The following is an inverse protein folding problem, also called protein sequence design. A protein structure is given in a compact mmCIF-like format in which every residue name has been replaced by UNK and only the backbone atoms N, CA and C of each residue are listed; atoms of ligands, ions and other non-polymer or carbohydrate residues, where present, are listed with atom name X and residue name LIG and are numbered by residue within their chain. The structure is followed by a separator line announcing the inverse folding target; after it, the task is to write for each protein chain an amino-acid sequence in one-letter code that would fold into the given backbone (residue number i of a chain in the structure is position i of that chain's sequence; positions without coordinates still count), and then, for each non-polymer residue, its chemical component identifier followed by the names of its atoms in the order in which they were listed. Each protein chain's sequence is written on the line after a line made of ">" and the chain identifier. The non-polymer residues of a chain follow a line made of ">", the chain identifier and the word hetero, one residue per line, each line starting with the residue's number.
data_IF_767881680809
#
_entry.id   IF_767881680809
#
_cell.length_a   1.000
_cell.length_b   1.000
_cell.length_c   1.000
_cell.angle_alpha   90.00
_cell.angle_beta   90.00
_cell.angle_gamma   90.00
#
_symmetry.space_group_name_H-M   'P 1'
#
loop_
_entity.id
_entity.type
_entity.pdbx_description
1 polymer ?
#
# COMPACT_ATOMS: atom_id res chain seq x y z
N UNK A 1 -29.98 6.42 5.97
CA UNK A 1 -28.74 6.43 5.91
C UNK A 1 -28.31 5.16 5.51
N UNK A 2 -27.66 4.63 4.61
CA UNK A 2 -27.04 2.85 4.85
C UNK A 2 -26.36 2.87 6.18
N UNK A 3 -26.33 1.55 6.75
CA UNK A 3 -25.29 1.22 8.02
C UNK A 3 -24.17 0.34 7.56
N UNK A 4 -22.99 1.05 7.26
CA UNK A 4 -21.67 0.09 7.38
C UNK A 4 -21.01 -0.07 8.21
N UNK A 5 -20.37 -1.05 8.40
CA UNK A 5 -19.76 -1.76 9.29
C UNK A 5 -18.40 -2.00 8.70
N UNK A 6 -17.22 -1.25 8.86
CA UNK A 6 -15.69 -1.22 8.74
C UNK A 6 -15.07 -1.96 9.33
N UNK A 7 -14.49 -2.96 8.74
CA UNK A 7 -13.27 -3.81 9.59
C UNK A 7 -12.20 -4.15 8.79
N UNK A 8 -11.50 -3.81 10.20
CA UNK A 8 -9.94 -3.78 9.92
C UNK A 8 -8.76 -4.11 11.04
N UNK A 9 -7.90 -5.11 10.16
CA UNK A 9 -6.86 -5.52 11.34
C UNK A 9 -5.53 -4.47 11.21
N UNK A 10 -5.71 -3.77 12.59
CA UNK A 10 -4.17 -2.72 12.14
C UNK A 10 -3.08 -3.51 12.32
N UNK A 11 -1.82 -3.08 11.54
CA UNK A 11 -0.37 -3.28 11.61
C UNK A 11 -0.15 -3.01 13.15
N UNK A 12 1.15 -3.75 13.32
CA UNK A 12 2.00 -3.55 14.65
C UNK A 12 2.63 -1.92 14.38
N UNK A 13 3.13 -1.97 13.42
CA UNK A 13 3.49 -0.40 13.01
C UNK A 13 2.82 0.34 12.04
N UNK A 14 2.17 1.40 12.13
CA UNK A 14 1.18 2.01 11.57
C UNK A 14 1.55 2.57 10.12
N UNK A 15 0.79 1.90 9.44
CA UNK A 15 1.15 1.88 7.53
C UNK A 15 0.45 2.40 7.16
N UNK A 16 0.89 2.68 5.75
CA UNK A 16 0.09 3.70 4.41
C UNK A 16 -1.44 2.82 4.40
N UNK A 17 -1.68 1.98 4.83
CA UNK A 17 -2.87 1.00 4.91
C UNK A 17 -3.42 1.59 5.92
N UNK A 18 -2.97 1.54 7.04
CA UNK A 18 -3.90 2.17 8.41
C UNK A 18 -4.41 3.50 8.23
N UNK A 19 -3.57 4.57 7.80
CA UNK A 19 -4.01 5.51 7.34
C UNK A 19 -5.12 5.69 6.24
N UNK A 20 -4.74 5.68 5.39
CA UNK A 20 -5.87 4.94 4.21
C UNK A 20 -7.16 4.47 4.94
N UNK A 21 -7.42 4.19 5.50
CA UNK A 21 -8.34 3.45 6.49
C UNK A 21 -9.07 4.51 7.22
N UNK A 22 -8.38 5.24 8.06
CA UNK A 22 -8.79 5.93 8.50
C UNK A 22 -9.04 6.94 8.31
N UNK A 23 -8.54 7.62 6.85
CA UNK A 23 -9.16 8.72 6.23
C UNK A 23 -10.35 8.45 5.38
N UNK A 24 -10.63 7.04 4.91
CA UNK A 24 -11.67 6.62 4.47
C UNK A 24 -13.10 6.98 5.25
N UNK A 25 -12.97 6.30 6.37
CA UNK A 25 -13.65 6.29 7.98
C UNK A 25 -14.13 7.71 7.74
N UNK A 26 -13.52 8.62 8.09
CA UNK A 26 -14.28 10.06 7.95
C UNK A 26 -14.80 10.75 6.82
N UNK A 27 -14.30 10.55 5.75
CA UNK A 27 -15.21 10.96 4.63
C UNK A 27 -16.47 10.19 4.44
N UNK A 28 -16.67 8.99 4.89
CA UNK A 28 -17.76 7.53 4.53
C UNK A 28 -18.61 8.08 5.68
N UNK A 29 -18.39 8.52 6.95
CA UNK A 29 -18.64 9.10 7.87
C UNK A 29 -19.82 10.66 7.55
N UNK A 30 -19.83 10.89 6.34
CA UNK A 30 -20.57 12.49 6.12
C UNK A 30 -21.59 11.31 4.96
N UNK A 31 -21.28 10.62 4.83
CA UNK A 31 -22.74 9.93 3.70
C UNK A 31 -23.04 8.52 3.76
N UNK A 32 -22.73 7.79 5.38
CA UNK A 32 -23.06 6.58 5.75
C UNK A 32 -23.27 6.76 7.27
N UNK A 33 -24.29 6.01 8.03
CA UNK A 33 -23.77 5.48 9.17
C UNK A 33 -22.79 4.59 9.40
N UNK A 34 -21.62 5.03 10.17
CA UNK A 34 -20.36 4.37 9.82
C UNK A 34 -20.00 3.46 10.83
N UNK A 35 -19.98 2.22 11.95
CA UNK A 35 -19.60 1.40 12.73
C UNK A 35 -18.16 0.94 12.53
N UNK A 36 -16.88 1.23 13.49
CA UNK A 36 -16.06 0.40 13.07
C UNK A 36 -15.89 -0.91 13.94
N UNK A 37 -15.12 -1.88 13.28
CA UNK A 37 -14.83 -2.84 14.48
C UNK A 37 -12.98 -3.06 14.13
N UNK A 38 -11.93 -2.54 14.86
CA UNK A 38 -10.82 -2.55 14.77
C UNK A 38 -10.50 -3.57 15.28
N UNK A 39 -9.43 -4.14 15.07
CA UNK A 39 -8.40 -5.69 15.51
C UNK A 39 -7.26 -5.06 15.29
N UNK A 40 -6.50 -5.89 16.27
CA UNK A 40 -5.21 -5.20 16.62
C UNK A 40 -4.13 -6.67 16.52
N UNK A 41 -2.63 -6.94 15.87
CA UNK A 41 -1.97 -8.05 16.10
C UNK A 41 -1.24 -7.99 17.11
N UNK A 42 -1.16 -6.52 18.25
CA UNK A 42 -0.71 -6.64 19.63
C UNK A 42 -1.20 -8.09 20.21
N UNK A 43 0.06 -8.71 20.99
CA UNK A 43 -0.42 -9.55 21.83
C UNK A 43 0.38 -10.19 22.83
N UNK A 44 -0.54 -10.01 24.15
CA UNK A 44 0.90 -10.88 24.86
C UNK A 44 1.29 -12.03 25.10
N UNK A 45 0.16 -12.91 24.70
CA UNK A 45 0.23 -14.29 24.89
C UNK A 45 -0.14 -14.85 23.50
N UNK A 46 1.39 -15.72 22.77
CA UNK A 46 1.03 -15.85 21.95
C UNK A 46 0.01 -17.75 21.53
N UNK A 47 0.50 -18.31 22.96
CA UNK A 47 0.18 -19.81 22.92
C UNK A 47 -1.77 -19.86 23.10
N UNK A 48 -2.06 -18.84 23.03
CA UNK A 48 -4.10 -18.31 23.02
C UNK A 48 -3.90 -18.40 21.11
N UNK A 49 -3.26 -18.49 20.26
CA UNK A 49 -3.28 -18.26 19.29
C UNK A 49 -2.86 -19.38 18.03
N UNK A 50 -2.13 -20.58 18.76
CA UNK A 50 -1.77 -21.39 17.96
C UNK A 50 -3.25 -21.66 17.41
N UNK A 51 -4.33 -21.87 17.94
CA UNK A 51 -5.89 -22.41 17.09
C UNK A 51 -5.29 -21.82 15.84
N UNK A 52 -5.62 -20.46 15.98
CA UNK A 52 -5.15 -19.74 14.69
C UNK A 52 -4.49 -19.76 13.50
N UNK A 53 -3.41 -20.30 13.59
CA UNK A 53 -2.08 -20.01 12.78
C UNK A 53 -2.74 -22.11 12.26
N UNK A 54 -3.48 -22.77 13.05
CA UNK A 54 -3.78 -24.06 12.38
C UNK A 54 -4.69 -23.86 11.21
N UNK A 55 -5.79 -23.09 11.74
CA UNK A 55 -7.16 -23.48 11.09
C UNK A 55 -7.79 -21.80 10.29
N UNK A 56 -6.49 -21.37 10.78
CA UNK A 56 -6.96 -20.04 9.79
C UNK A 56 -8.44 -18.62 10.73
N UNK A 57 -8.59 -18.99 11.62
CA UNK A 57 -9.79 -19.22 12.15
C UNK A 57 -9.68 -18.49 14.02
N UNK A 58 -10.40 -17.51 14.08
CA UNK A 58 -10.27 -16.95 15.99
C UNK A 58 -11.85 -16.32 16.44
N UNK A 59 -12.36 -17.50 17.28
CA UNK A 59 -13.71 -17.70 17.51
C UNK A 59 -14.09 -16.20 18.60
N UNK A 60 -12.94 -15.75 19.00
CA UNK A 60 -12.93 -14.53 19.62
C UNK A 60 -13.34 -13.41 18.50
N UNK A 61 -12.50 -12.99 17.72
CA UNK A 61 -13.31 -12.18 16.75
C UNK A 61 -14.29 -12.67 16.02
N UNK A 62 -14.39 -13.73 15.81
CA UNK A 62 -16.03 -14.18 15.46
C UNK A 62 -17.33 -13.71 16.50
N UNK A 63 -17.21 -13.51 17.58
CA UNK A 63 -18.09 -13.12 18.80
C UNK A 63 -18.29 -12.18 19.01
N UNK A 64 -17.04 -11.59 18.95
CA UNK A 64 -16.84 -10.15 18.86
C UNK A 64 -17.96 -9.23 17.54
N UNK A 65 -17.75 -9.86 16.35
CA UNK A 65 -18.27 -9.41 15.17
C UNK A 65 -19.82 -9.79 15.36
N UNK A 66 -20.01 -11.12 15.78
CA UNK A 66 -21.46 -11.37 15.92
C UNK A 66 -22.35 -10.43 16.58
N UNK A 67 -21.87 -9.80 18.30
CA UNK A 67 -22.13 -8.81 18.74
C UNK A 67 -22.52 -7.45 18.29
N UNK A 68 -21.36 -6.85 17.57
CA UNK A 68 -21.17 -5.98 16.93
C UNK A 68 -22.64 -5.99 15.71
N UNK A 69 -22.77 -6.94 15.08
CA UNK A 69 -23.99 -7.15 13.46
C UNK A 69 -25.61 -7.11 14.89
N UNK A 70 -25.50 -7.64 15.67
CA UNK A 70 -26.28 -7.81 16.43
C UNK A 70 -27.20 -6.20 16.53
N UNK A 71 -25.80 -5.96 17.69
CA UNK A 71 -26.11 -4.28 17.80
C UNK A 71 -26.60 -3.11 16.82
N UNK A 72 -25.94 -3.17 15.86
CA UNK A 72 -25.65 -2.34 14.70
C UNK A 72 -26.53 -2.52 13.95
N UNK A 73 -26.71 -3.41 13.71
CA UNK A 73 -27.57 -4.33 12.39
C UNK A 73 -27.09 -3.45 10.89
N UNK A 74 -25.82 -3.95 10.78
CA UNK A 74 -25.07 -3.24 9.16
C UNK A 74 -25.99 -4.01 8.22
N UNK A 75 -26.10 -2.92 7.06
CA UNK A 75 -26.78 -3.51 5.53
C UNK A 75 -25.72 -3.95 4.86
N UNK A 76 -23.99 -3.72 5.10
CA UNK A 76 -22.98 -3.67 4.37
C UNK A 76 -21.73 -4.43 5.46
N UNK A 77 -21.13 -5.15 5.11
CA UNK A 77 -19.56 -4.69 5.83
C UNK A 77 -18.52 -4.54 4.74
N UNK A 78 -17.91 -3.53 5.26
CA UNK A 78 -16.91 -3.23 4.45
C UNK A 78 -15.17 -3.65 4.96
N UNK A 79 -14.63 -4.26 4.54
CA UNK A 79 -13.82 -4.87 5.37
C UNK A 79 -12.53 -4.71 4.34
N UNK A 80 -11.47 -4.17 4.99
CA UNK A 80 -10.04 -3.90 4.56
C UNK A 80 -9.17 -5.27 4.93
N UNK A 81 -8.67 -4.90 6.11
CA UNK A 81 -7.72 -6.22 6.64
C UNK A 81 -8.14 -7.30 7.31
N UNK A 82 -8.09 -8.44 7.32
CA UNK A 82 -8.18 -9.90 8.46
C UNK A 82 -7.04 -9.91 9.06
N UNK A 83 -5.44 -9.71 8.82
CA UNK A 83 -4.63 -10.23 9.00
C UNK A 83 -3.87 -10.26 9.95
N UNK A 84 -3.62 -10.62 11.27
CA UNK A 84 -4.13 -12.12 11.94
C UNK A 84 -5.50 -12.22 12.46
N UNK A 85 -5.30 -11.02 13.19
CA UNK A 85 -6.46 -11.63 14.19
C UNK A 85 -7.49 -11.47 14.03
N UNK A 86 -8.29 -10.52 12.88
CA UNK A 86 -9.73 -10.62 12.68
C UNK A 86 -10.06 -11.93 11.71
N UNK A 87 -8.72 -12.56 11.39
CA UNK A 87 -8.76 -14.11 10.84
C UNK A 87 -9.70 -14.56 9.69
N UNK A 88 -9.72 -15.38 9.45
CA UNK A 88 -11.03 -15.77 7.87
C UNK A 88 -12.37 -15.89 8.53
N UNK A 89 -12.99 -16.11 9.97
CA UNK A 89 -13.60 -15.90 10.88
C UNK A 89 -14.53 -15.20 10.51
N UNK A 90 -14.09 -13.91 10.14
CA UNK A 90 -14.65 -12.47 9.96
C UNK A 90 -15.70 -12.87 8.81
N UNK A 91 -15.19 -13.86 7.27
CA UNK A 91 -15.93 -13.86 6.52
C UNK A 91 -17.08 -14.82 6.64
N UNK A 92 -16.94 -15.56 7.39
CA UNK A 92 -17.64 -17.13 7.87
C UNK A 92 -18.44 -16.33 8.63
N UNK A 93 -18.56 -15.62 9.79
CA UNK A 93 -19.68 -14.95 10.80
C UNK A 93 -20.40 -14.14 9.77
N UNK A 94 -20.03 -13.34 8.42
CA UNK A 94 -20.89 -12.48 7.92
C UNK A 94 -21.91 -13.23 7.12
N UNK A 95 -21.12 -14.52 6.66
CA UNK A 95 -21.97 -15.30 5.27
C UNK A 95 -22.84 -15.95 6.33
N UNK A 96 -22.95 -16.17 7.65
CA UNK A 96 -23.83 -16.70 8.69
C UNK A 96 -24.95 -15.72 8.96
N UNK A 97 -24.54 -14.43 9.11
CA UNK A 97 -25.83 -13.60 9.57
C UNK A 97 -26.56 -12.94 8.48
N UNK A 98 -25.72 -13.28 7.04
CA UNK A 98 -26.42 -12.96 5.42
C UNK A 98 -25.70 -11.60 5.50
N UNK A 99 -25.16 -11.10 5.73
CA UNK A 99 -24.75 -9.48 5.65
C UNK A 99 -23.63 -9.72 4.24
N UNK A 100 -23.86 -8.71 3.11
CA UNK A 100 -23.88 -8.05 2.16
C UNK A 100 -22.19 -7.98 2.70
N UNK A 101 -21.32 -8.38 1.88
CA UNK A 101 -19.77 -8.10 2.32
C UNK A 101 -18.86 -7.59 0.88
N UNK A 102 -18.29 -6.52 1.30
CA UNK A 102 -17.11 -5.66 -0.08
C UNK A 102 -15.92 -5.68 0.64
N UNK A 103 -14.96 -6.56 0.14
CA UNK A 103 -13.74 -6.71 0.90
C UNK A 103 -12.81 -5.80 -0.08
N UNK A 104 -11.79 -4.79 0.35
CA UNK A 104 -11.03 -4.04 -0.35
C UNK A 104 -9.50 -4.15 -0.21
N UNK A 105 -8.96 -4.20 -1.34
CA UNK A 105 -7.65 -5.21 -1.08
C UNK A 105 -6.49 -4.02 -1.20
N UNK A 106 -6.04 -3.56 -0.34
CA UNK A 106 -4.83 -2.97 -0.20
C UNK A 106 -3.37 -3.21 -1.52
N UNK A 107 -3.37 -4.51 -0.98
CA UNK A 107 -1.52 -5.57 -1.08
C UNK A 107 -2.00 -6.99 -2.16
N UNK A 108 -0.89 -7.35 -1.77
CA UNK A 108 -0.68 -8.97 -2.53
C UNK A 108 -0.84 -10.13 -1.67
N UNK A 109 -0.64 -10.04 -0.16
CA UNK A 109 -0.25 -10.81 0.75
C UNK A 109 -1.09 -12.07 0.32
N UNK A 110 -2.40 -12.41 -0.21
CA UNK A 110 -2.79 -13.39 -0.95
C UNK A 110 -2.05 -14.67 -1.57
N UNK A 111 -0.95 -13.54 -2.30
CA UNK A 111 -0.49 -13.90 -3.54
C UNK A 111 0.80 -14.42 -3.10
N UNK A 112 1.52 -13.34 -2.21
CA UNK A 112 2.99 -12.97 -1.78
C UNK A 112 2.57 -12.80 -0.45
N UNK A 113 2.78 -14.03 0.42
CA UNK A 113 3.07 -13.19 2.02
C UNK A 113 4.03 -12.92 2.59
N UNK A 114 5.09 -13.05 1.96
CA UNK A 114 6.65 -12.10 2.14
C UNK A 114 6.44 -10.28 1.72
N UNK A 115 5.24 -10.31 1.02
CA UNK A 115 4.89 -9.07 0.30
C UNK A 115 6.13 -8.63 -0.73
N UNK A 116 7.02 -9.24 -1.10
CA UNK A 116 8.02 -9.07 -1.66
C UNK A 116 7.82 -8.95 -3.25
N UNK A 117 6.43 -8.90 -3.58
CA UNK A 117 5.54 -9.06 -4.64
C UNK A 117 6.57 -8.60 -5.57
N UNK A 118 7.25 -8.64 -7.08
CA UNK A 118 7.52 -7.80 -7.70
C UNK A 118 7.74 -8.21 -9.30
N UNK A 119 8.17 -7.98 -10.15
CA UNK A 119 8.20 -7.81 -11.77
C UNK A 119 8.81 -9.47 -11.84
N UNK A 120 10.11 -9.63 -10.96
CA UNK A 120 10.91 -10.74 -11.00
C UNK A 120 10.85 -11.90 -9.88
N UNK A 121 9.41 -11.71 -9.79
CA UNK A 121 9.21 -12.80 -8.56
C UNK A 121 8.83 -14.38 -9.36
N UNK A 122 9.55 -15.46 -9.20
CA UNK A 122 9.53 -16.49 -9.80
C UNK A 122 10.03 -16.65 -11.22
N UNK A 123 10.38 -15.92 -11.93
CA UNK A 123 10.12 -15.51 -13.35
C UNK A 123 11.13 -16.67 -14.04
N UNK A 124 12.63 -16.95 -13.63
CA UNK A 124 13.72 -17.36 -14.07
C UNK A 124 14.12 -18.21 -13.29
N UNK A 125 13.20 -18.32 -11.74
CA UNK A 125 14.11 -19.45 -10.76
C UNK A 125 13.11 -20.74 -10.44
N UNK A 126 13.70 -21.52 -9.92
CA UNK A 126 12.35 -22.94 -9.10
C UNK A 126 12.16 -22.56 -7.75
N UNK A 127 12.02 -21.75 -7.49
CA UNK A 127 12.22 -20.52 -6.00
C UNK A 127 12.57 -19.68 -5.64
N UNK A 128 11.76 -18.99 -4.89
CA UNK A 128 11.79 -17.57 -4.25
C UNK A 128 12.46 -17.32 -3.23
N UNK A 129 13.60 -16.18 -4.08
CA UNK A 129 14.36 -15.90 -2.87
C UNK A 129 14.25 -15.72 -1.55
N UNK A 130 12.84 -15.06 -1.42
CA UNK A 130 12.20 -14.26 -0.29
C UNK A 130 11.95 -15.27 0.56
N UNK A 131 11.38 -16.67 0.16
CA UNK A 131 10.56 -17.06 1.09
C UNK A 131 11.09 -18.78 0.55
N UNK A 132 11.43 -19.23 -0.69
CA UNK A 132 12.23 -20.19 -0.35
C UNK A 132 11.19 -21.48 -1.83
N UNK A 133 9.58 -20.69 -1.62
CA UNK A 133 8.83 -21.38 -2.15
C UNK A 133 9.20 -22.16 -3.62
N UNK A 134 9.27 -23.20 -3.97
CA UNK A 134 9.05 -23.45 -5.11
C UNK A 134 8.20 -22.67 -6.42
N UNK A 135 8.31 -22.39 -7.56
CA UNK A 135 7.44 -21.87 -8.64
C UNK A 135 5.79 -22.12 -8.65
N UNK A 136 5.53 -24.04 -8.67
CA UNK A 136 4.24 -24.65 -8.82
C UNK A 136 4.05 -25.36 -7.51
N UNK A 137 4.88 -25.10 -6.32
CA UNK A 137 4.43 -25.96 -5.43
C UNK A 137 5.61 -25.41 -4.27
N UNK A 138 4.51 -25.04 -2.76
CA UNK A 138 4.78 -25.18 -1.66
C UNK A 138 5.94 -25.99 -1.28
N UNK A 139 7.00 -26.45 -1.43
CA UNK A 139 7.78 -27.69 -0.99
C UNK A 139 8.89 -26.96 -0.31
N UNK A 140 9.63 -25.99 -0.67
CA UNK A 140 10.75 -25.21 0.10
C UNK A 140 10.38 -23.85 0.57
N UNK A 141 10.80 -23.46 1.59
CA UNK A 141 10.75 -21.99 2.13
C UNK A 141 11.71 -21.79 3.03
N UNK A 142 12.39 -20.19 3.12
CA UNK A 142 13.19 -19.92 3.88
C UNK A 142 12.48 -19.44 5.22
N UNK A 143 13.17 -19.61 7.14
CA UNK A 143 12.51 -18.98 8.28
C UNK A 143 12.12 -17.60 7.98
N UNK A 144 11.63 -16.78 6.60
CA UNK A 144 11.31 -15.43 6.49
C UNK A 144 10.37 -15.15 7.33
N UNK A 145 9.30 -15.84 8.39
CA UNK A 145 7.98 -15.38 9.30
C UNK A 145 8.61 -15.87 11.18
N UNK A 146 9.08 -14.29 11.25
CA UNK A 146 9.74 -14.47 13.06
C UNK A 146 10.68 -15.60 12.92
N UNK A 147 11.77 -16.29 12.23
CA UNK A 147 13.09 -16.67 12.32
C UNK A 147 12.72 -17.98 12.28
N UNK A 148 11.41 -18.80 11.78
CA UNK A 148 10.76 -19.87 11.88
C UNK A 148 10.18 -20.74 10.54
N UNK A 149 10.81 -21.57 10.21
CA UNK A 149 10.27 -23.03 9.50
C UNK A 149 8.81 -23.02 9.76
N UNK A 150 8.22 -23.32 10.87
CA UNK A 150 6.73 -23.58 11.29
C UNK A 150 5.83 -22.48 11.44
N UNK A 151 6.20 -21.16 11.55
CA UNK A 151 5.40 -19.82 11.35
C UNK A 151 5.20 -19.16 9.92
N UNK A 152 6.36 -19.47 9.13
CA UNK A 152 6.40 -19.17 7.66
C UNK A 152 5.37 -20.21 6.93
N UNK A 153 5.85 -21.39 7.46
CA UNK A 153 4.35 -22.49 6.68
C UNK A 153 3.16 -21.94 6.81
N UNK A 154 2.59 -22.03 8.55
CA UNK A 154 1.72 -21.25 8.88
C UNK A 154 0.86 -20.25 8.07
N UNK A 155 1.93 -18.60 7.54
CA UNK A 155 1.39 -17.74 7.09
C UNK A 155 1.01 -18.08 5.23
N UNK A 156 1.89 -19.14 4.92
CA UNK A 156 1.71 -19.57 3.74
C UNK A 156 0.37 -20.25 3.76
N UNK A 157 0.26 -21.39 4.35
CA UNK A 157 -1.17 -22.09 4.43
C UNK A 157 -2.31 -20.36 4.75
N UNK A 158 -2.54 -19.59 5.56
CA UNK A 158 -3.06 -19.03 6.00
C UNK A 158 -3.16 -18.06 4.40
N UNK A 159 -2.67 -17.85 3.83
CA UNK A 159 -2.54 -16.73 2.53
C UNK A 159 -2.85 -17.67 1.24
N UNK A 160 -3.04 -19.06 1.60
CA UNK A 160 -3.68 -19.69 0.62
C UNK A 160 -5.53 -19.98 0.79
N UNK A 161 -5.59 -20.09 1.84
CA UNK A 161 -7.13 -20.26 2.65
C UNK A 161 -7.80 -19.09 1.84
N UNK A 162 -6.89 -17.87 2.81
CA UNK A 162 -7.08 -16.08 2.12
C UNK A 162 -7.44 -15.78 0.54
N UNK A 163 -6.62 -16.51 -0.43
CA UNK A 163 -6.90 -16.88 -1.75
C UNK A 163 -8.53 -17.51 -2.19
N UNK A 164 -8.10 -19.07 -1.49
CA UNK A 164 -9.88 -19.78 -1.72
C UNK A 164 -11.02 -18.77 -1.13
N UNK A 165 -11.37 -17.83 -0.35
CA UNK A 165 -11.89 -16.80 0.25
C UNK A 165 -12.22 -16.08 -0.71
N UNK A 166 -11.32 -15.71 -1.73
CA UNK A 166 -11.19 -14.37 -2.26
C UNK A 166 -11.93 -15.00 -3.94
N UNK A 167 -11.58 -16.52 -4.46
CA UNK A 167 -11.92 -17.31 -5.11
C UNK A 167 -13.40 -17.54 -5.25
N UNK A 168 -13.74 -18.21 -4.51
CA UNK A 168 -15.13 -18.90 -3.76
C UNK A 168 -16.03 -17.96 -3.02
N UNK A 169 -16.04 -17.08 -2.43
CA UNK A 169 -16.86 -16.73 -1.66
C UNK A 169 -17.93 -15.40 -2.76
N UNK A 170 -18.76 -15.13 -1.78
CA UNK A 170 -19.51 -14.17 -2.78
C UNK A 170 -19.38 -12.65 -2.39
N UNK A 171 -18.30 -12.06 -2.86
CA UNK A 171 -17.58 -10.56 -2.30
C UNK A 171 -17.96 -10.09 -3.47
N UNK A 172 -17.47 -8.61 -3.45
CA UNK A 172 -17.23 -8.19 -3.97
C UNK A 172 -15.99 -7.77 -3.79
N UNK A 173 -15.06 -7.54 -4.87
CA UNK A 173 -13.65 -7.41 -4.21
C UNK A 173 -13.10 -5.91 -4.76
N UNK A 174 -13.03 -4.74 -4.13
CA UNK A 174 -12.48 -3.59 -4.56
C UNK A 174 -11.07 -3.64 -4.61
N UNK A 175 -10.55 -3.27 -5.68
CA UNK A 175 -8.90 -3.25 -5.61
C UNK A 175 -8.41 -1.57 -6.38
N UNK A 176 -7.14 -0.90 -5.91
CA UNK A 176 -7.13 0.06 -5.90
C UNK A 176 -6.52 0.99 -7.29
N UNK A 177 -6.46 -0.41 -8.47
CA UNK A 177 -6.04 -0.17 -10.01
C UNK A 177 -6.16 -0.88 -10.81
N UNK A 178 -6.27 -0.60 -11.71
CA UNK A 178 -6.63 -1.78 -13.15
C UNK A 178 -5.36 -2.67 -13.37
N UNK A 179 -4.33 -2.45 -13.30
CA UNK A 179 -3.07 -3.26 -13.19
C UNK A 179 -3.74 -4.93 -11.94
N UNK A 180 -3.95 -3.94 -10.97
CA UNK A 180 -4.52 -4.99 -9.67
C UNK A 180 -5.93 -6.03 -10.13
N UNK A 181 -7.12 -5.19 -10.48
CA UNK A 181 -7.74 -6.02 -11.02
C UNK A 181 -7.53 -7.15 -12.43
N UNK A 182 -6.31 -6.43 -13.34
CA UNK A 182 -6.16 -7.59 -14.25
C UNK A 182 -5.43 -8.72 -13.69
N UNK A 183 -4.33 -8.56 -12.57
CA UNK A 183 -3.62 -9.30 -11.88
C UNK A 183 -5.03 -10.53 -11.39
N UNK A 184 -6.21 -9.90 -10.51
CA UNK A 184 -6.86 -10.92 -10.31
C UNK A 184 -7.31 -11.97 -10.81
N UNK A 185 -7.93 -11.28 -12.04
CA UNK A 185 -8.76 -11.91 -13.09
C UNK A 185 -7.56 -13.28 -13.55
N UNK A 186 -6.46 -12.50 -13.91
CA UNK A 186 -5.30 -13.92 -14.71
C UNK A 186 -5.44 -14.80 -13.28
N UNK A 187 -5.49 -14.34 -12.26
CA UNK A 187 -5.54 -15.54 -11.04
C UNK A 187 -6.58 -16.63 -11.40
N UNK A 188 -7.63 -16.36 -11.60
CA UNK A 188 -9.16 -16.75 -11.91
C UNK A 188 -10.09 -16.51 -11.44
N UNK A 189 -10.21 -15.33 -10.62
CA UNK A 189 -11.18 -14.70 -10.22
C UNK A 189 -11.88 -14.12 -11.54
N UNK A 190 -13.70 -14.05 -10.98
CA UNK A 190 -14.53 -13.36 -11.93
C UNK A 190 -14.27 -11.71 -12.03
N UNK A 191 -13.95 -11.76 -13.21
CA UNK A 191 -13.68 -10.37 -13.44
C UNK A 191 -15.01 -8.86 -13.07
N UNK A 192 -16.24 -9.94 -13.09
CA UNK A 192 -17.44 -9.00 -12.26
C UNK A 192 -17.91 -8.59 -11.18
N UNK A 193 -16.53 -9.90 -10.51
CA UNK A 193 -16.54 -9.49 -8.72
C UNK A 193 -15.68 -7.78 -8.70
N UNK A 194 -14.88 -7.98 -9.40
CA UNK A 194 -13.10 -7.06 -9.29
C UNK A 194 -14.29 -5.74 -9.59
N UNK A 195 -13.72 -4.39 -8.69
CA UNK A 195 -14.18 -3.04 -9.56
C UNK A 195 -13.18 -2.34 -8.47
N UNK A 196 -12.66 -1.22 -9.43
CA UNK A 196 -11.57 -0.26 -9.28
C UNK A 196 -11.97 0.99 -8.45
N UNK A 197 -11.16 0.50 -7.08
CA UNK A 197 -11.85 1.91 -6.40
C UNK A 197 -10.00 2.57 -5.41
N UNK A 198 -9.89 3.76 -5.96
CA UNK A 198 -8.50 3.86 -5.31
C UNK A 198 -9.09 4.67 -4.17
N UNK A 199 -7.84 4.39 -3.41
CA UNK A 199 -8.44 5.31 -1.75
C UNK A 199 -8.40 6.69 -2.22
N UNK A 200 -9.10 7.26 -0.74
CA UNK A 200 -9.37 9.12 -1.19
C UNK A 200 -8.03 9.54 -0.18
N UNK A 201 -7.58 10.13 -0.67
CA UNK A 201 -6.47 10.94 -0.14
C UNK A 201 -6.96 12.33 0.43
N UNK A 202 -6.33 12.88 1.63
CA UNK A 202 -6.94 14.23 2.15
C UNK A 202 -5.66 15.02 1.54
N UNK A 203 -6.46 16.00 0.96
CA UNK A 203 -5.22 17.64 1.14
C UNK A 203 -5.22 18.59 1.78
N UNK A 204 -4.55 18.60 3.00
CA UNK A 204 -4.53 19.11 4.45
C UNK A 204 -3.80 20.30 3.84
N UNK A 205 -3.23 20.99 2.87
CA UNK A 205 -2.26 21.96 2.52
C UNK A 205 -2.77 22.53 1.73
N UNK A 206 -3.15 23.83 1.75
CA UNK A 206 -3.00 24.71 0.44
C UNK A 206 -1.55 25.24 0.24
N UNK A 207 -1.16 24.84 -1.01
CA UNK A 207 0.06 24.87 -1.06
C UNK A 207 0.45 26.22 -2.54
N UNK A 208 0.93 27.11 -2.57
CA UNK A 208 1.87 27.17 -3.36
C UNK A 208 3.01 26.61 -4.16
N UNK A 209 3.35 26.25 -4.70
CA UNK A 209 4.11 25.69 -5.27
C UNK A 209 5.32 26.21 -5.38
N UNK A 210 6.50 26.25 -4.35
CA UNK A 210 7.70 27.32 -4.30
C UNK A 210 8.99 26.04 -5.03
N UNK A 211 9.59 26.55 -6.55
CA UNK A 211 10.20 25.43 -6.61
C UNK A 211 11.12 25.76 -6.57
N UNK A 212 11.74 26.94 -5.60
CA UNK A 212 13.27 27.07 -5.32
C UNK A 212 14.05 26.13 -4.33
N UNK A 213 13.29 25.04 -3.94
CA UNK A 213 13.82 24.24 -3.06
C UNK A 213 14.99 23.64 -3.41
N UNK A 214 15.94 23.43 -2.24
CA UNK A 214 17.42 22.65 -2.82
C UNK A 214 17.23 21.21 -2.22
N UNK A 215 16.09 20.56 -1.88
CA UNK A 215 16.22 19.67 -1.90
C UNK A 215 15.11 18.28 -2.65
N UNK A 216 15.18 17.34 -2.60
CA UNK A 216 14.36 16.52 -2.80
C UNK A 216 13.99 14.90 -1.45
N UNK A 217 12.65 14.21 -1.60
CA UNK A 217 12.18 13.64 -0.58
C UNK A 217 12.21 12.11 -1.23
N UNK A 218 12.52 11.39 -0.29
CA UNK A 218 12.13 9.81 0.02
C UNK A 218 11.32 9.95 1.41
N UNK A 219 10.05 9.62 1.35
CA UNK A 219 9.64 9.05 2.88
C UNK A 219 8.86 7.72 2.31
N UNK A 220 9.10 6.52 3.61
CA UNK A 220 8.93 5.68 4.07
C UNK A 220 9.57 4.31 4.44
N UNK A 221 9.36 3.07 4.44
CA UNK A 221 10.45 2.07 5.27
C UNK A 221 11.52 2.16 4.56
N UNK A 222 12.95 2.28 5.17
CA UNK A 222 14.12 2.18 4.42
C UNK A 222 14.62 0.32 4.78
N UNK A 223 14.16 0.00 3.52
CA UNK A 223 14.58 -1.26 3.34
C UNK A 223 14.88 -1.47 2.08
N UNK A 224 15.40 -3.22 1.96
CA UNK A 224 16.10 -3.22 0.88
C UNK A 224 14.56 -3.52 -0.03
N UNK A 225 13.45 -4.04 0.02
CA UNK A 225 12.34 -4.05 -1.32
C UNK A 225 12.07 -2.75 -1.85
N UNK A 226 11.99 -1.73 -0.96
CA UNK A 226 11.86 -0.49 -1.07
C UNK A 226 13.42 0.63 -1.94
N UNK A 227 13.82 -0.17 -2.07
CA UNK A 227 15.47 -0.12 -3.13
C UNK A 227 16.12 1.61 -2.35
N UNK A 228 15.81 2.06 -1.35
CA UNK A 228 16.89 3.09 -0.90
C UNK A 228 18.07 3.38 -0.96
N UNK A 229 18.67 2.00 -1.14
CA UNK A 229 20.13 2.19 -1.56
C UNK A 229 20.65 2.19 -2.51
N UNK A 230 19.84 1.93 -3.38
CA UNK A 230 20.02 2.30 -4.77
C UNK A 230 19.24 3.69 -5.46
N UNK A 231 18.46 3.80 -4.47
CA UNK A 231 18.23 5.31 -4.79
C UNK A 231 19.38 6.35 -4.53
N UNK A 232 20.23 6.15 -3.35
CA UNK A 232 20.71 7.28 -3.00
C UNK A 232 21.94 7.08 -4.14
N UNK A 233 22.79 5.60 -4.63
CA UNK A 233 23.63 5.77 -5.52
C UNK A 233 23.10 6.25 -6.75
N UNK A 234 21.66 6.31 -7.20
CA UNK A 234 21.35 6.76 -8.00
C UNK A 234 21.52 8.25 -7.90
N UNK A 235 20.97 9.19 -7.10
CA UNK A 235 20.87 10.27 -6.62
C UNK A 235 22.76 10.61 -6.50
N UNK A 236 23.75 10.46 -5.58
CA UNK A 236 24.88 10.47 -6.11
C UNK A 236 25.58 10.77 -7.26
N UNK A 237 25.11 9.61 -7.95
CA UNK A 237 26.07 9.63 -9.62
C UNK A 237 25.39 10.56 -10.49
N UNK A 238 24.31 11.62 -10.05
CA UNK A 238 22.96 12.34 -10.81
C UNK A 238 24.00 13.65 -10.77
N UNK A 239 24.02 14.41 -12.16
CA UNK A 239 25.08 15.49 -12.18
C UNK A 239 24.28 16.86 -12.01
N UNK A 240 24.13 17.67 -10.85
CA UNK A 240 23.03 18.48 -10.69
C UNK A 240 23.92 18.70 -9.59
N UNK A 241 24.32 20.70 -9.20
CA UNK A 241 24.59 21.22 -7.80
C UNK A 241 23.68 21.87 -6.86
N UNK A 242 23.89 21.82 -5.72
CA UNK A 242 23.47 22.29 -4.07
C UNK A 242 21.99 21.46 -4.48
N UNK A 243 21.77 19.84 -4.59
CA UNK A 243 20.37 19.63 -4.25
C UNK A 243 20.74 18.05 -3.68
N UNK A 244 19.88 18.40 -2.01
CA UNK A 244 19.74 17.17 -1.45
C UNK A 244 19.07 16.30 -1.02
N UNK A 245 19.27 15.41 -0.70
CA UNK A 245 18.09 14.26 -0.37
C UNK A 245 17.75 13.97 1.01
N UNK A 246 16.98 14.22 1.63
CA UNK A 246 15.85 13.81 2.77
C UNK A 246 15.27 12.40 2.03
N UNK A 247 15.82 11.76 3.24
CA UNK A 247 15.75 10.16 3.71
C UNK A 247 14.80 10.12 4.37
N UNK A 248 13.29 10.03 4.82
CA UNK A 248 12.68 9.98 5.92
C UNK A 248 12.23 8.81 6.17
N UNK A 249 11.80 8.02 7.62
CA UNK A 249 11.54 6.87 7.77
C UNK A 249 12.22 6.05 9.13
N UNK A 250 11.61 4.30 8.97
CA UNK A 250 12.35 4.06 9.65
C UNK A 250 12.67 2.41 9.08
N UNK A 251 13.53 1.75 9.09
CA UNK A 251 13.63 0.29 8.58
C UNK A 251 15.02 -0.23 9.04
N UNK A 252 15.21 -1.66 8.43
CA UNK A 252 16.91 -2.35 8.81
C UNK A 252 17.74 -1.59 8.48
N UNK A 253 17.80 -0.76 7.34
CA UNK A 253 18.37 -0.37 6.31
C UNK A 253 19.04 0.76 7.32
N UNK A 254 18.07 1.44 7.97
CA UNK A 254 18.87 3.07 8.44
C UNK A 254 20.17 3.31 9.26
N UNK A 255 20.61 2.30 9.81
CA UNK A 255 21.94 2.49 10.39
C UNK A 255 22.44 2.61 9.92
N UNK A 256 22.72 1.56 8.84
CA UNK A 256 23.89 1.11 7.79
C UNK A 256 24.08 2.32 6.89
N UNK A 257 22.91 2.63 6.05
CA UNK A 257 23.08 3.70 5.48
C UNK A 257 23.47 5.23 5.90
N UNK A 258 23.26 5.68 7.06
CA UNK A 258 23.58 7.13 7.73
C UNK A 258 25.07 6.94 8.02
N UNK A 259 25.73 5.15 8.50
CA UNK A 259 27.11 5.54 8.32
C UNK A 259 27.59 5.30 7.43
N UNK A 260 26.65 5.05 6.39
CA UNK A 260 27.46 4.76 4.90
C UNK A 260 27.61 6.09 4.17
N UNK A 261 26.60 7.15 4.61
CA UNK A 261 26.52 8.52 3.68
C UNK A 261 26.68 9.88 4.83
N UNK A 262 27.78 9.44 5.80
CA UNK A 262 27.86 10.63 6.74
C UNK A 262 28.16 11.96 6.48
N UNK A 263 28.74 11.92 4.96
CA UNK A 263 29.80 13.48 4.38
C UNK A 263 29.09 13.16 3.47
N UNK A 264 27.65 12.96 3.33
CA UNK A 264 27.03 13.10 1.80
C UNK A 264 25.95 14.07 1.65
N UNK A 265 25.61 14.62 0.86
CA UNK A 265 24.66 15.05 0.33
C UNK A 265 22.97 14.57 0.82
N UNK A 266 23.54 13.53 1.52
CA UNK A 266 22.01 12.81 2.23
C UNK A 266 22.04 13.02 3.49
N UNK A 267 20.61 13.75 3.65
CA UNK A 267 19.94 13.71 5.02
C UNK A 267 19.23 12.68 5.54
N UNK A 268 19.47 11.91 6.19
CA UNK A 268 18.90 11.29 7.12
C UNK A 268 18.00 11.65 8.53
N UNK A 269 16.53 11.89 8.50
CA UNK A 269 15.38 11.87 9.21
C UNK A 269 14.90 10.55 10.06
N UNK A 270 14.52 10.66 11.05
CA UNK A 270 13.48 9.73 11.68
C UNK A 270 12.15 9.38 11.38
N UNK A 271 11.58 8.08 11.84
CA UNK A 271 10.36 8.61 11.28
C UNK A 271 9.21 9.90 12.27
N UNK A 272 8.35 10.51 11.47
CA UNK A 272 7.89 11.49 11.81
C UNK A 272 6.54 11.24 11.26
N UNK A 273 5.44 11.98 12.16
CA UNK A 273 4.11 11.73 11.57
C UNK A 273 4.09 12.37 9.81
N UNK A 274 2.35 11.87 9.33
CA UNK A 274 2.04 12.30 8.04
C UNK A 274 1.91 13.46 7.73
N UNK A 275 1.76 14.33 8.95
CA UNK A 275 1.57 15.60 8.69
C UNK A 275 2.45 16.52 8.22
N UNK A 276 3.48 15.91 9.19
CA UNK A 276 5.39 16.56 9.08
C UNK A 276 5.85 16.36 7.61
N UNK A 277 5.47 14.81 7.11
CA UNK A 277 6.29 14.62 6.38
C UNK A 277 5.47 15.37 5.13
N UNK A 278 3.92 15.50 4.95
CA UNK A 278 3.50 16.57 3.94
C UNK A 278 4.11 17.71 3.56
N UNK A 279 3.99 18.86 5.07
CA UNK A 279 5.04 19.78 5.34
C UNK A 279 6.49 20.22 4.59
N UNK A 280 7.10 18.81 4.66
CA UNK A 280 8.57 18.88 4.04
C UNK A 280 8.46 18.37 2.72
N UNK A 281 7.41 17.72 1.94
CA UNK A 281 7.24 17.16 0.93
C UNK A 281 6.25 18.70 -0.03
N UNK A 282 6.23 19.49 0.92
CA UNK A 282 5.14 20.63 0.23
C UNK A 282 6.49 21.73 -0.09
N UNK A 283 7.66 21.66 0.79
CA UNK A 283 8.42 22.78 -0.09
C UNK A 283 9.29 22.09 -0.69
N UNK A 284 9.20 20.44 -1.22
CA UNK A 284 10.54 20.04 -2.00
C UNK A 284 10.21 20.17 -3.48
N UNK A 285 11.75 19.98 -4.19
CA UNK A 285 11.69 20.43 -5.54
C UNK A 285 10.82 18.87 -6.24
N UNK A 286 11.01 17.69 -5.35
CA UNK A 286 10.25 16.77 -6.00
C UNK A 286 10.35 15.19 -5.00
N UNK A 287 9.58 14.52 -5.43
CA UNK A 287 9.66 13.47 -4.39
C UNK A 287 10.28 12.11 -5.33
N UNK A 288 10.88 10.98 -4.67
CA UNK A 288 11.14 9.88 -5.27
C UNK A 288 11.35 8.82 -4.52
N UNK A 289 10.94 7.40 -5.31
CA UNK A 289 11.03 6.38 -4.97
C UNK A 289 11.91 5.39 -5.40
N UNK A 290 12.50 4.26 -4.96
CA UNK A 290 13.55 3.14 -5.71
C UNK A 290 12.59 2.23 -5.72
N UNK A 291 11.20 1.79 -5.26
CA UNK A 291 10.74 0.83 -5.13
C UNK A 291 10.59 -0.86 -6.15
N UNK A 292 10.97 -2.12 -5.66
CA UNK A 292 11.38 -2.68 -6.38
C UNK A 292 10.28 -3.84 -6.41
N UNK A 293 9.36 -3.16 -5.78
CA UNK A 293 8.26 -4.16 -5.38
C UNK A 293 6.63 -3.64 -6.61
N UNK A 294 5.85 -4.63 -6.94
CA UNK A 294 4.76 -4.50 -7.49
C UNK A 294 3.88 -3.34 -6.30
N UNK A 295 3.47 -1.91 -6.85
CA UNK A 295 2.97 -1.51 -5.93
C UNK A 295 1.29 -1.25 -5.98
N UNK A 296 0.24 -0.84 -5.22
CA UNK A 296 -0.69 -0.21 -6.03
C UNK A 296 -1.29 0.96 -5.96
N UNK A 297 -1.65 1.72 -5.15
CA UNK A 297 -2.11 3.09 -5.12
C UNK A 297 -0.59 3.40 -4.41
N UNK A 298 0.23 4.53 -5.12
CA UNK A 298 1.24 4.83 -3.77
C UNK A 298 0.81 6.69 -3.59
N UNK A 299 0.37 6.14 -2.14
CA UNK A 299 -0.53 6.67 -1.21
C UNK A 299 0.85 8.39 -1.44
N UNK A 300 1.89 7.95 -1.01
CA UNK A 300 2.68 9.59 -0.80
C UNK A 300 2.95 10.44 -1.92
N UNK A 301 3.03 9.31 -3.32
CA UNK A 301 3.01 10.10 -4.53
C UNK A 301 2.01 10.99 -5.19
N UNK A 302 0.48 10.22 -4.26
CA UNK A 302 -0.55 10.44 -5.15
C UNK A 302 -0.56 12.46 -3.96
N UNK A 303 -0.22 12.11 -2.62
CA UNK A 303 -0.39 13.04 -1.60
C UNK A 303 0.48 13.78 -2.40
N UNK A 304 1.64 13.49 -3.29
CA UNK A 304 2.84 14.70 -3.42
C UNK A 304 2.26 15.43 -4.45
N UNK A 305 1.70 14.87 -5.30
CA UNK A 305 0.80 15.19 -6.26
C UNK A 305 -0.13 16.23 -6.44
N UNK A 306 -1.36 15.73 -5.49
CA UNK A 306 -2.33 16.68 -4.77
C UNK A 306 -1.19 18.46 -4.19
N UNK A 307 -0.16 18.27 -4.10
CA UNK A 307 0.61 19.48 -3.68
C UNK A 307 0.99 20.02 -4.68
N UNK A 308 1.21 19.36 -5.94
CA UNK A 308 1.98 20.31 -7.08
C UNK A 308 3.26 19.57 -7.41
N UNK A 309 3.67 18.97 -6.88
CA UNK A 309 4.96 18.38 -6.16
C UNK A 309 4.80 17.25 -7.23
N UNK A 310 6.26 17.40 -8.28
CA UNK A 310 6.00 16.25 -9.15
C UNK A 310 7.17 15.00 -8.54
N UNK A 311 6.57 13.70 -8.99
CA UNK A 311 7.66 12.70 -8.82
C UNK A 311 8.36 11.78 -9.63
N UNK A 312 9.51 11.04 -9.06
CA UNK A 312 10.11 10.38 -9.65
C UNK A 312 10.17 9.07 -9.21
N UNK A 313 9.59 7.47 -10.22
CA UNK A 313 9.24 6.51 -9.55
C UNK A 313 9.60 5.76 -10.40
N UNK A 314 9.60 4.16 -10.44
CA UNK A 314 9.95 3.32 -11.21
C UNK A 314 8.51 2.65 -11.52
N UNK A 315 8.00 2.62 -13.38
CA UNK A 315 7.42 1.82 -13.91
C UNK A 315 6.54 0.85 -13.74
N UNK A 316 6.03 0.62 -12.38
CA UNK A 316 5.84 -0.65 -11.41
C UNK A 316 4.26 -0.93 -11.08
N UNK A 317 3.78 -1.90 -10.99
CA UNK A 317 2.55 -2.31 -10.34
C UNK A 317 1.48 -1.01 -11.27
N UNK A 318 0.79 -0.71 -10.36
CA UNK A 318 0.03 0.46 -10.89
C UNK A 318 0.32 1.74 -10.42
N UNK A 319 1.32 2.06 -10.74
CA UNK A 319 1.84 3.39 -9.99
C UNK A 319 1.41 4.27 -10.93
N UNK A 320 2.01 4.01 -12.34
CA UNK A 320 1.71 4.76 -13.52
C UNK A 320 0.23 5.06 -13.72
N UNK A 321 -1.17 4.51 -13.17
CA UNK A 321 -2.20 4.87 -13.07
C UNK A 321 -2.95 6.16 -12.46
N UNK A 322 -1.68 6.65 -11.85
CA UNK A 322 -1.95 8.04 -10.75
C UNK A 322 -1.08 9.28 -11.48
N UNK A 323 -0.85 8.77 -12.82
CA UNK A 323 0.14 9.92 -13.55
C UNK A 323 -0.55 10.22 -14.97
N UNK A 324 -0.27 11.52 -15.47
CA UNK A 324 -0.60 11.49 -16.92
C UNK A 324 -0.05 10.71 -17.57
N UNK A 325 -0.37 10.04 -18.57
CA UNK A 325 -0.33 8.92 -19.86
C UNK A 325 1.61 9.54 -20.35
N UNK A 326 1.90 10.91 -20.46
CA UNK A 326 2.78 11.47 -20.48
C UNK A 326 4.10 12.16 -20.11
N UNK A 327 3.82 11.39 -18.73
CA UNK A 327 4.70 11.92 -17.43
C UNK A 327 6.19 11.48 -17.84
N UNK A 328 7.10 12.29 -18.01
CA UNK A 328 8.38 12.11 -17.95
C UNK A 328 9.61 11.49 -17.49
N UNK A 329 8.74 11.75 -15.60
CA UNK A 329 9.62 11.24 -14.36
C UNK A 329 9.54 9.69 -14.04
N UNK A 330 8.87 9.15 -15.26
CA UNK A 330 8.59 7.27 -14.58
C UNK A 330 10.39 6.79 -15.03
N UNK A 331 10.93 5.95 -14.80
CA UNK A 331 11.72 5.06 -15.16
C UNK A 331 11.99 3.89 -15.34
N UNK A 332 12.37 2.72 -16.00
CA UNK A 332 12.00 1.55 -16.12
C UNK A 332 12.61 0.72 -14.43
N UNK A 333 11.52 0.06 -14.24
CA UNK A 333 11.32 -0.92 -12.76
C UNK A 333 12.87 -1.25 -13.20
N UNK A 334 13.78 -1.23 -11.49
CA UNK A 334 15.14 -2.19 -11.26
C UNK A 334 16.16 -1.33 -12.35
N UNK A 335 15.64 -0.33 -13.49
CA UNK A 335 16.59 0.26 -14.21
C UNK A 335 16.98 1.59 -13.23
N UNK A 336 18.24 1.77 -12.36
CA UNK A 336 18.47 2.80 -11.46
C UNK A 336 19.57 3.59 -12.32
N UNK A 337 20.16 3.26 -13.71
CA UNK A 337 20.92 3.95 -14.41
C UNK A 337 19.71 5.21 -15.10
N UNK A 338 19.01 4.51 -15.61
CA UNK A 338 17.37 5.21 -16.24
C UNK A 338 16.56 6.04 -15.00
N UNK A 339 16.73 5.77 -13.60
CA UNK A 339 16.46 6.51 -12.62
C UNK A 339 17.75 7.85 -12.65
N UNK A 340 19.17 7.49 -12.83
CA UNK A 340 19.90 8.86 -12.72
C UNK A 340 19.62 9.70 -13.95
N UNK A 341 19.81 9.61 -15.18
CA UNK A 341 19.47 10.10 -16.16
C UNK A 341 18.51 11.08 -15.94
N UNK A 342 16.87 10.62 -15.18
CA UNK A 342 15.68 11.27 -15.19
C UNK A 342 15.76 11.98 -13.73
N UNK A 343 16.86 12.23 -13.08
CA UNK A 343 17.23 12.92 -12.08
C UNK A 343 17.71 14.39 -12.61
N UNK A 344 18.44 13.90 -13.73
CA UNK A 344 18.94 15.56 -14.50
C UNK A 344 17.83 16.40 -14.56
N UNK A 345 16.93 16.00 -15.29
CA UNK A 345 15.66 16.94 -15.37
C UNK A 345 15.29 17.96 -13.90
N UNK A 346 15.71 17.82 -12.44
CA UNK A 346 16.41 18.77 -11.09
C UNK A 346 16.86 20.03 -11.96
N UNK A 347 16.91 20.15 -12.72
CA UNK A 347 18.25 20.83 -12.87
C UNK A 347 17.52 22.16 -13.81
N UNK A 348 16.17 21.67 -14.23
CA UNK A 348 15.48 22.36 -15.04
C UNK A 348 13.98 22.90 -14.20
N UNK A 349 14.07 24.08 -13.92
CA UNK A 349 12.66 24.52 -12.75
C UNK A 349 11.45 24.09 -13.21
N UNK A 350 11.63 24.93 -15.09
CA UNK A 350 10.28 24.92 -15.66
C UNK A 350 9.90 23.21 -15.60
N UNK A 351 10.42 22.28 -16.41
CA UNK A 351 10.01 20.96 -16.80
C UNK A 351 9.31 20.42 -15.35
N UNK A 352 10.42 21.51 -14.27
CA UNK A 352 9.62 20.35 -12.65
C UNK A 352 8.23 20.88 -12.32
N UNK A 353 8.07 22.02 -12.71
CA UNK A 353 6.82 22.79 -12.09
C UNK A 353 5.65 22.53 -13.26
N UNK A 354 6.04 22.23 -14.42
CA UNK A 354 5.06 21.93 -15.41
C UNK A 354 4.50 20.41 -15.39
N UNK A 355 5.40 19.70 -15.01
CA UNK A 355 5.06 18.37 -14.35
C UNK A 355 3.89 17.88 -13.16
N UNK A 356 4.89 18.97 -12.38
CA UNK A 356 4.18 19.15 -11.00
C UNK A 356 2.29 19.84 -11.49
N UNK A 357 2.42 20.53 -11.73
CA UNK A 357 1.12 21.36 -12.41
C UNK A 357 0.51 20.46 -12.98
N UNK A 358 0.53 19.51 -13.77
CA UNK A 358 -0.20 18.60 -15.12
C UNK A 358 -0.29 17.10 -14.08
N UNK A 359 -0.10 17.39 -13.12
CA UNK A 359 -0.12 15.68 -12.19
C UNK A 359 -1.12 15.88 -11.00
N UNK A 360 -0.75 17.76 -10.83
CA UNK A 360 -2.26 17.91 -9.69
C UNK A 360 -3.06 18.44 -10.41
N UNK A 361 -3.41 18.30 -11.61
CA UNK A 361 -4.85 18.23 -12.30
C UNK A 361 -5.18 16.75 -12.35
N UNK A 362 -4.27 16.41 -13.03
CA UNK A 362 -4.78 14.46 -13.09
C UNK A 362 -5.15 14.10 -12.26
N UNK A 363 -4.59 14.51 -10.95
CA UNK A 363 -4.52 13.38 -9.69
C UNK A 363 -5.85 14.24 -8.92
N UNK A 364 -6.24 15.48 -9.49
CA UNK A 364 -7.37 16.43 -8.88
C UNK A 364 -8.69 15.49 -9.08
N UNK A 365 -8.72 15.41 -10.90
CA UNK A 365 -9.97 14.86 -11.39
C UNK A 365 -9.94 13.17 -11.33
N UNK A 366 -8.54 12.46 -10.90
CA UNK A 366 -8.80 10.97 -10.69
C UNK A 366 -9.30 10.73 -9.40
N UNK A 367 -8.86 10.82 -8.27
CA UNK A 367 -9.27 10.80 -6.66
C UNK A 367 -10.93 11.95 -6.68
N UNK A 368 -11.26 12.13 -7.51
CA UNK A 368 -12.33 12.79 -6.97
C UNK A 368 -12.93 12.38 -6.24
N UNK A 369 -13.37 13.06 -5.19
CA UNK A 369 -14.08 12.63 -3.83
C UNK A 369 -15.44 11.52 -3.85
N UNK A 370 -16.15 13.04 -4.97
CA UNK A 370 -17.91 12.43 -5.46
C UNK A 370 -17.84 11.58 -6.12
N UNK A 371 -17.34 11.12 -6.90
CA UNK A 371 -16.95 10.19 -8.10
C UNK A 371 -16.57 8.74 -7.77
N UNK A 372 -15.66 9.07 -6.60
CA UNK A 372 -15.29 7.68 -5.76
C UNK A 372 -16.54 7.20 -4.81
N UNK A 373 -16.97 8.33 -4.14
CA UNK A 373 -18.44 7.54 -3.51
C UNK A 373 -19.19 7.19 -4.47
N UNK A 374 -19.75 7.84 -5.37
CA UNK A 374 -20.38 7.43 -6.63
C UNK A 374 -20.41 5.89 -7.00
N UNK A 375 -18.92 5.75 -7.03
CA UNK A 375 -18.28 4.34 -7.38
C UNK A 375 -18.64 3.40 -6.22
N UNK A 376 -18.65 3.75 -5.11
CA UNK A 376 -18.73 3.02 -4.06
C UNK A 376 -20.09 2.48 -3.72
N UNK A 377 -20.84 3.94 -4.03
CA UNK A 377 -22.24 3.70 -4.00
C UNK A 377 -23.33 2.08 -5.02
N UNK A 378 -22.32 2.47 -6.40
CA UNK A 378 -22.52 1.01 -7.38
C UNK A 378 -22.47 -0.27 -6.57
N UNK A 379 -21.44 -0.28 -6.03
CA UNK A 379 -20.84 -1.42 -5.97
C UNK A 379 -21.46 -1.82 -4.66
N UNK A 380 -21.99 -0.98 -3.38
CA UNK A 380 -22.90 -1.52 -2.68
C UNK A 380 -24.13 -2.10 -3.03
N UNK A 381 -24.87 -1.37 -3.52
CA UNK A 381 -25.99 -1.76 -4.44
C UNK A 381 -25.88 -2.48 -5.49
N UNK A 382 -24.92 -3.13 -6.14
CA UNK A 382 -24.97 -4.59 -6.96
C UNK A 382 -24.95 -5.41 -6.33
#
# INVERSE_FOLDING_TARGET
>A
MKKILLIHNNYRETGGEDIAVQNEVSILKKYYEVETLFFSNETKNYLSKLPLFFTSKNKNSASHLSKVIEDFKPDIAYVHNTWFNGSLSIFDTLNEHNIKTVLKLHNFRYFCTKSFFHRNHLKDSKACYACGQKKNRARIFNKYYLDSYLKSLMVVIYGKRYFNVLKNSNLNILVLTKFHKKFLTNLGIQKKKIHVLPNLINSYIENTYLPESDYIVYAGRISEEKGVEELIKSFLKSKFNNINIKIIGNGPLLNSLKKKHKESSVEFMNEISNKEVLEIISKARAVVTGTKLYEGQPMLLCEASSLGIPSFFPRSGGIEEFFPDDYSFSYQQLNYDDLTNKLNYLNDIKIIQNQGYKNKEFISDYLDKENLIKTLDKVINE
#
